data_IF_569857297958
#
_entry.id   IF_569857297958
#
_cell.length_a   1.000
_cell.length_b   1.000
_cell.length_c   1.000
_cell.angle_alpha   90.00
_cell.angle_beta   90.00
_cell.angle_gamma   90.00
#
_symmetry.space_group_name_H-M   'P 1'
#
loop_
_entity.id
_entity.type
_entity.pdbx_description
1 polymer ?
#
# COMPACT_ATOMS: atom_id res chain seq x y z
N UNK A 1 35.93 25.85 -3.36
CA UNK A 1 34.50 25.95 -3.02
C UNK A 1 34.42 25.53 -2.03
N UNK A 2 34.08 26.77 -0.97
CA UNK A 2 33.46 25.94 0.50
C UNK A 2 32.56 25.74 0.77
N UNK A 3 31.95 24.24 1.11
CA UNK A 3 30.88 23.99 1.07
C UNK A 3 30.75 24.29 3.04
N UNK A 4 29.83 25.50 2.90
CA UNK A 4 28.90 25.56 4.13
C UNK A 4 28.62 24.21 5.11
N UNK A 5 29.27 23.86 6.21
CA UNK A 5 28.92 22.74 7.12
C UNK A 5 27.26 22.78 7.37
N UNK A 6 26.60 23.78 7.58
CA UNK A 6 25.62 23.89 7.38
C UNK A 6 24.20 23.21 6.26
N UNK A 7 24.91 23.24 5.35
CA UNK A 7 24.19 22.78 4.08
C UNK A 7 23.86 21.40 4.21
N UNK A 8 24.84 20.83 4.00
CA UNK A 8 24.46 19.24 4.90
C UNK A 8 23.54 18.82 5.44
N UNK A 9 23.43 19.50 6.41
CA UNK A 9 22.12 19.56 7.60
C UNK A 9 20.93 19.58 7.15
N UNK A 10 20.76 20.55 6.39
CA UNK A 10 19.61 20.95 5.89
C UNK A 10 18.64 20.24 4.67
N UNK A 11 19.94 19.48 4.26
CA UNK A 11 19.80 18.46 2.76
C UNK A 11 18.89 17.06 3.67
N UNK A 12 20.23 16.84 4.23
CA UNK A 12 19.22 15.70 5.06
C UNK A 12 18.17 15.61 5.93
N UNK A 13 17.86 16.92 6.56
CA UNK A 13 16.97 17.33 7.45
C UNK A 13 15.33 17.33 6.15
N UNK A 14 15.64 17.69 4.83
CA UNK A 14 14.49 17.92 4.37
C UNK A 14 14.52 16.58 3.15
N UNK A 15 15.71 15.89 2.83
CA UNK A 15 15.32 14.26 2.57
C UNK A 15 14.63 13.34 3.59
N UNK A 16 14.64 13.80 4.87
CA UNK A 16 13.93 13.21 5.64
C UNK A 16 12.42 13.46 5.55
N UNK A 17 11.92 14.02 5.64
CA UNK A 17 10.60 14.77 5.70
C UNK A 17 9.96 14.21 4.81
N UNK A 18 10.70 14.22 3.11
CA UNK A 18 9.84 13.42 1.68
C UNK A 18 9.84 12.37 2.29
N UNK A 19 10.85 11.29 2.88
CA UNK A 19 10.74 9.91 2.88
C UNK A 19 9.45 9.79 3.83
N UNK A 20 8.94 10.33 4.33
CA UNK A 20 7.60 9.92 5.23
C UNK A 20 6.43 9.95 4.38
N UNK A 21 6.52 11.18 3.25
CA UNK A 21 5.30 11.11 1.71
C UNK A 21 5.25 9.69 1.51
N UNK A 22 6.34 8.74 0.95
CA UNK A 22 6.37 7.94 0.04
C UNK A 22 5.71 6.29 1.29
N UNK A 23 5.68 6.44 2.10
CA UNK A 23 5.34 5.30 2.93
C UNK A 23 4.15 5.50 3.14
N UNK A 24 2.86 4.74 1.73
CA UNK A 24 1.93 4.89 1.77
C UNK A 24 1.33 3.58 2.06
N UNK A 25 0.10 3.51 2.79
CA UNK A 25 -0.63 2.57 3.26
C UNK A 25 -1.08 1.81 2.04
N UNK A 26 -0.79 0.48 1.86
CA UNK A 26 -1.76 -0.28 0.91
C UNK A 26 -3.04 -0.76 1.86
N UNK A 27 -3.87 -0.42 0.88
CA UNK A 27 -5.12 -0.98 1.35
C UNK A 27 -5.75 -1.91 0.10
N UNK A 28 -6.65 -3.35 0.24
CA UNK A 28 -6.68 -3.80 -0.75
C UNK A 28 -8.44 -2.89 -1.51
N UNK A 29 -8.69 -2.84 -0.61
CA UNK A 29 -10.15 -1.76 -1.04
C UNK A 29 -10.14 -0.73 -2.23
N UNK A 30 -8.69 -0.24 -1.87
CA UNK A 30 -8.13 0.69 -3.28
C UNK A 30 -7.35 0.13 -4.11
N UNK A 31 -7.34 -0.97 -4.52
CA UNK A 31 -6.47 -2.23 -5.49
C UNK A 31 -7.04 -2.59 -6.78
N UNK A 32 -6.70 -1.82 -7.78
CA UNK A 32 -7.71 -2.82 -9.15
C UNK A 32 -7.74 -3.91 -9.34
N UNK A 33 -9.05 -4.55 -9.23
CA UNK A 33 -8.90 -6.27 -9.47
C UNK A 33 -8.26 -7.02 -10.51
N UNK A 34 -7.31 -6.57 -11.26
CA UNK A 34 -6.09 -6.95 -12.05
C UNK A 34 -4.86 -7.56 -10.99
N UNK A 35 -4.38 -6.28 -10.21
CA UNK A 35 -3.28 -6.84 -9.11
C UNK A 35 -4.09 -7.32 -7.73
N UNK A 36 -5.19 -7.32 -7.44
CA UNK A 36 -5.60 -7.99 -6.45
C UNK A 36 -5.26 -9.30 -5.52
N UNK A 37 -5.34 -10.40 -6.57
CA UNK A 37 -4.94 -11.65 -6.22
C UNK A 37 -3.79 -12.10 -5.36
N UNK A 38 -2.88 -11.19 -6.18
CA UNK A 38 -0.84 -10.99 -5.64
C UNK A 38 -0.48 -10.01 -4.54
N UNK A 39 -1.86 -9.66 -4.03
CA UNK A 39 -1.16 -8.22 -3.06
C UNK A 39 -1.30 -8.67 -1.60
N UNK A 40 -0.72 -8.24 -1.22
CA UNK A 40 -0.79 -7.84 0.71
C UNK A 40 -1.02 -6.56 1.21
N UNK A 41 -1.86 -6.25 2.17
CA UNK A 41 -2.38 -4.99 2.80
C UNK A 41 -1.24 -4.46 3.39
N UNK A 42 -0.66 -3.44 4.12
CA UNK A 42 0.11 -2.91 5.00
C UNK A 42 0.35 -3.76 6.09
N UNK A 43 -0.87 -4.25 6.55
CA UNK A 43 -1.20 -4.80 7.66
C UNK A 43 -0.91 -6.20 7.60
N UNK A 44 -0.47 -6.50 6.91
CA UNK A 44 0.49 -7.98 6.41
C UNK A 44 -0.63 -8.85 6.36
N UNK A 45 -1.40 -8.79 5.71
CA UNK A 45 -2.91 -9.71 5.35
C UNK A 45 -3.00 -9.84 4.05
N UNK A 46 -3.35 -10.92 3.64
CA UNK A 46 -3.68 -11.17 1.95
C UNK A 46 -4.76 -10.20 0.96
N UNK A 47 -4.75 -9.60 0.23
CA UNK A 47 -5.95 -9.11 -0.44
C UNK A 47 -6.38 -10.27 -1.37
N UNK A 48 -7.46 -10.56 -1.19
CA UNK A 48 -9.08 -11.49 -1.87
C UNK A 48 -9.96 -10.90 -2.70
N UNK A 49 -9.91 -11.53 -3.99
CA UNK A 49 -10.60 -10.73 -5.22
C UNK A 49 -11.71 -11.51 -4.87
N UNK A 50 -13.20 -10.95 -4.17
CA UNK A 50 -14.78 -11.22 -3.86
C UNK A 50 -15.71 -11.17 -5.42
N UNK A 51 -16.01 -12.09 -5.68
CA UNK A 51 -17.28 -12.12 -6.71
C UNK A 51 -18.43 -12.31 -5.86
N UNK A 52 -19.24 -11.21 -6.21
CA UNK A 52 -20.58 -11.03 -5.77
C UNK A 52 -21.43 -10.67 -7.09
N UNK A 53 -22.97 -11.19 -7.23
CA UNK A 53 -24.17 -11.70 -8.06
C UNK A 53 -24.86 -10.33 -7.68
N UNK A 54 -24.33 -9.21 -8.21
CA UNK A 54 -25.85 -8.12 -7.88
C UNK A 54 -27.39 -8.70 -8.40
N UNK A 55 -28.62 -7.74 -7.87
CA UNK A 55 -29.62 -7.71 -7.92
C UNK A 55 -29.96 -8.37 -9.37
N UNK A 56 -29.24 -7.55 -9.86
CA UNK A 56 -29.82 -7.57 -11.45
C UNK A 56 -29.14 -8.98 -12.31
N UNK A 57 -28.43 -9.42 -11.92
CA UNK A 57 -27.43 -10.89 -12.45
C UNK A 57 -26.39 -10.43 -12.92
N UNK A 58 -25.93 -9.09 -12.77
CA UNK A 58 -24.23 -8.71 -13.11
C UNK A 58 -23.41 -9.43 -12.10
N UNK A 59 -22.22 -9.43 -12.69
CA UNK A 59 -21.26 -10.19 -11.97
C UNK A 59 -20.13 -9.04 -11.34
N UNK A 60 -20.18 -8.73 -10.15
CA UNK A 60 -19.48 -7.85 -9.41
C UNK A 60 -17.65 -8.20 -8.88
N UNK A 61 -16.95 -7.47 -9.06
CA UNK A 61 -15.71 -8.21 -8.48
C UNK A 61 -15.12 -7.05 -7.64
N UNK A 62 -14.72 -7.57 -6.46
CA UNK A 62 -14.63 -6.48 -5.19
C UNK A 62 -13.10 -6.80 -4.65
N UNK A 63 -11.59 -5.83 -5.08
CA UNK A 63 -10.68 -6.57 -3.89
C UNK A 63 -11.28 -5.98 -2.54
N UNK A 64 -10.83 -7.35 -0.95
CA UNK A 64 -10.92 -6.87 -0.02
C UNK A 64 -9.87 -7.44 0.86
N UNK A 65 -9.67 -6.84 2.25
CA UNK A 65 -8.29 -7.36 2.97
C UNK A 65 -8.72 -8.68 3.23
N UNK A 66 -8.35 -9.73 3.43
CA UNK A 66 -8.91 -11.13 3.80
C UNK A 66 -8.55 -11.48 5.19
N UNK A 67 -8.45 -12.17 6.15
CA UNK A 67 -8.38 -12.59 7.66
C UNK A 67 -7.16 -13.26 7.73
N UNK A 68 -6.55 -13.49 6.50
CA UNK A 68 -5.05 -14.20 6.89
C UNK A 68 -3.74 -13.42 6.75
N UNK A 69 -3.20 -13.30 7.76
CA UNK A 69 -2.19 -12.84 7.69
C UNK A 69 -0.98 -13.78 6.95
N UNK A 70 -0.10 -13.23 6.27
CA UNK A 70 1.39 -13.78 5.52
C UNK A 70 2.35 -14.41 6.81
N UNK A 71 2.52 -15.54 6.65
CA UNK A 71 3.59 -15.79 7.35
C UNK A 71 5.13 -15.05 7.13
N UNK A 72 5.52 -14.17 8.48
CA UNK A 72 6.66 -13.68 7.96
C UNK A 72 6.80 -12.02 8.11
N UNK A 73 5.56 -11.40 7.64
CA UNK A 73 5.21 -10.25 8.27
C UNK A 73 4.84 -9.55 9.54
N UNK A 74 5.59 -9.92 10.67
CA UNK A 74 5.83 -9.77 11.82
C UNK A 74 6.76 -9.29 12.55
#
# INVERSE_FOLDING_TARGET
MAFSSKVPLVLIFLSSLFLHAAIAELVCEDLPNSFCAFSIASSGKRCLLETSVAGDGSVEHQCRTSEVVVQGMT
#
